data_IF_478417496930
#
_entry.id   IF_478417496930
#
_cell.length_a   1.000
_cell.length_b   1.000
_cell.length_c   1.000
_cell.angle_alpha   90.00
_cell.angle_beta   90.00
_cell.angle_gamma   90.00
#
_symmetry.space_group_name_H-M   'P 1'
#
loop_
_entity.id
_entity.type
_entity.pdbx_description
1 polymer ?
#
# COMPACT_ATOMS: atom_id res chain seq x y z
N UNK A 1 5.10 -14.00 -3.83
CA UNK A 1 6.12 -13.73 -3.20
C UNK A 1 7.27 -15.02 -3.57
N UNK A 2 8.04 -14.85 -4.00
CA UNK A 2 9.34 -16.20 -4.02
C UNK A 2 10.01 -16.03 -2.51
N UNK A 3 9.46 -15.89 -1.32
CA UNK A 3 9.93 -15.71 -0.05
C UNK A 3 10.78 -17.14 0.20
N UNK A 4 11.76 -16.44 1.02
CA UNK A 4 12.47 -15.25 1.55
C UNK A 4 13.34 -14.56 -0.12
N UNK A 5 13.68 -14.67 -0.85
CA UNK A 5 14.21 -14.40 -1.82
C UNK A 5 13.67 -12.76 -2.71
N UNK A 6 11.95 -12.40 -2.63
CA UNK A 6 11.09 -11.84 -2.92
C UNK A 6 10.66 -11.24 -1.79
N UNK A 7 10.56 -10.20 -1.70
CA UNK A 7 10.27 -9.21 -0.73
C UNK A 7 9.66 -7.96 -1.46
N UNK A 8 8.50 -7.09 -0.56
CA UNK A 8 7.80 -6.49 -1.27
C UNK A 8 8.35 -4.71 -0.58
N UNK A 9 9.04 -4.48 -1.78
CA UNK A 9 9.70 -2.91 -1.12
C UNK A 9 8.92 -1.73 -1.13
N UNK A 10 7.97 -1.74 -2.23
CA UNK A 10 7.03 -0.61 -1.69
C UNK A 10 5.33 -0.62 -1.92
N UNK A 11 4.88 0.27 -1.61
CA UNK A 11 3.19 0.37 -1.90
C UNK A 11 2.74 1.78 -2.69
N UNK A 12 2.59 1.93 -3.49
CA UNK A 12 1.81 3.25 -3.73
C UNK A 12 0.16 3.43 -3.53
N UNK A 13 -0.58 4.03 -3.11
CA UNK A 13 -1.79 3.60 -2.96
C UNK A 13 -2.18 5.23 -2.72
N UNK A 14 -3.61 5.19 -3.87
CA UNK A 14 -4.61 6.68 -3.57
C UNK A 14 -5.03 6.62 -3.27
N UNK A 15 -5.93 7.67 -2.87
CA UNK A 15 -7.09 7.74 -1.73
C UNK A 15 -7.65 9.11 -1.76
N UNK A 16 -9.09 9.32 -1.29
CA UNK A 16 -9.95 10.11 -1.77
C UNK A 16 -11.18 10.09 -0.52
N UNK A 17 -12.38 10.88 -0.87
CA UNK A 17 -13.18 11.15 0.01
C UNK A 17 -14.46 10.60 -0.93
N UNK A 18 -14.70 9.17 -0.71
CA UNK A 18 -15.81 8.50 -0.87
C UNK A 18 -17.39 9.29 -1.03
N UNK A 19 -18.18 9.64 -2.05
CA UNK A 19 -19.43 10.07 -1.76
C UNK A 19 -20.13 8.53 -0.95
N UNK A 20 -19.88 7.76 -1.85
CA UNK A 20 -20.78 6.35 -1.30
C UNK A 20 -20.67 6.20 0.60
N UNK A 21 -19.53 6.12 0.76
CA UNK A 21 -19.30 5.54 2.67
C UNK A 21 -19.04 6.93 2.88
N UNK A 22 -19.18 8.06 2.57
CA UNK A 22 -18.93 9.51 2.81
C UNK A 22 -18.04 9.65 3.65
N UNK A 23 -16.46 9.11 3.99
CA UNK A 23 -15.70 8.88 4.43
C UNK A 23 -14.15 9.11 3.35
N UNK A 24 -13.40 9.68 3.91
CA UNK A 24 -11.59 9.19 3.16
C UNK A 24 -11.62 7.82 3.04
N UNK A 25 -11.46 7.18 1.87
CA UNK A 25 -10.89 5.87 1.93
C UNK A 25 -9.82 5.72 0.90
N UNK A 26 -8.31 4.61 0.95
CA UNK A 26 -8.03 3.94 0.21
C UNK A 26 -8.70 3.50 -0.87
N UNK A 27 -8.06 4.37 -2.23
CA UNK A 27 -8.80 3.67 -3.83
C UNK A 27 -8.45 2.90 -4.56
N UNK A 28 -6.98 2.62 -4.53
CA UNK A 28 -5.95 1.88 -4.85
C UNK A 28 -4.70 1.04 -4.16
N UNK A 29 -4.52 0.47 -4.46
CA UNK A 29 -2.58 -0.09 -3.92
C UNK A 29 -2.36 -0.61 -5.23
N UNK A 30 -0.73 -0.42 -5.12
CA UNK A 30 0.03 -0.78 -6.30
C UNK A 30 1.20 -1.38 -5.44
N UNK A 31 1.34 -2.71 -5.41
CA UNK A 31 2.69 -3.02 -4.84
C UNK A 31 3.69 -3.73 -6.18
N UNK A 32 4.74 -3.36 -5.13
CA UNK A 32 6.37 -3.45 -6.62
C UNK A 32 7.32 -4.39 -5.20
N UNK A 33 7.58 -5.58 -5.55
CA UNK A 33 8.77 -6.43 -5.20
C UNK A 33 10.07 -5.82 -5.26
N UNK A 34 11.16 -6.58 -4.82
CA UNK A 34 12.43 -6.61 -5.03
C UNK A 34 12.82 -7.23 -6.50
N UNK A 35 12.14 -8.25 -6.75
CA UNK A 35 12.27 -8.63 -7.92
C UNK A 35 11.72 -8.32 -9.95
N UNK A 36 10.90 -6.48 -9.38
CA UNK A 36 10.28 -5.57 -9.82
C UNK A 36 9.30 -6.01 -10.32
N UNK A 37 8.53 -7.45 -10.11
CA UNK A 37 6.92 -7.87 -10.11
C UNK A 37 6.06 -6.41 -9.60
N UNK A 38 4.81 -6.35 -10.51
CA UNK A 38 4.30 -5.54 -9.93
C UNK A 38 2.20 -5.71 -9.79
N UNK A 39 1.53 -5.48 -8.68
CA UNK A 39 0.46 -5.71 -8.44
C UNK A 39 -0.61 -4.77 -8.63
N UNK A 40 -1.72 -4.52 -8.86
CA UNK A 40 -2.37 -3.35 -8.83
C UNK A 40 -3.79 -3.87 -8.09
N UNK A 41 -4.38 -2.99 -7.23
CA UNK A 41 -5.82 -3.41 -6.79
C UNK A 41 -6.59 -1.92 -6.52
N UNK A 42 -7.81 -2.11 -7.23
CA UNK A 42 -8.72 -0.89 -6.72
C UNK A 42 -8.95 0.25 -7.93
N UNK A 43 -9.18 1.52 -8.21
CA UNK A 43 -9.33 2.43 -9.15
C UNK A 43 -8.31 3.32 -8.60
N UNK A 44 -7.66 3.77 -9.41
CA UNK A 44 -6.10 4.91 -9.34
C UNK A 44 -6.43 5.94 -9.38
N UNK A 45 -7.37 6.69 -8.76
CA UNK A 45 -8.14 8.35 -8.14
C UNK A 45 -7.66 8.60 -7.10
N UNK A 46 -7.99 10.00 -7.26
CA UNK A 46 -7.47 10.86 -5.76
C UNK A 46 -6.42 11.22 -5.70
N UNK A 47 -5.83 11.15 -4.39
CA UNK A 47 -4.32 11.97 -4.04
C UNK A 47 -3.65 10.76 -3.92
N UNK A 48 -2.28 10.79 -4.24
CA UNK A 48 -1.30 9.38 -4.36
C UNK A 48 0.01 9.81 -3.23
N UNK A 49 0.12 8.37 -2.26
CA UNK A 49 1.55 8.38 -1.49
C UNK A 49 2.09 7.06 -2.22
N UNK A 50 3.46 7.19 -1.11
CA UNK A 50 4.02 5.71 -1.16
C UNK A 50 4.87 5.25 0.11
N UNK A 51 4.26 4.02 0.42
CA UNK A 51 4.66 3.39 1.67
C UNK A 51 6.20 2.70 1.19
N UNK A 52 7.66 3.37 0.89
CA UNK A 52 8.80 2.63 1.07
C UNK A 52 9.82 3.48 2.22
N UNK A 53 10.78 2.74 2.38
CA UNK A 53 11.82 2.92 3.31
C UNK A 53 13.33 2.32 2.68
N UNK A 54 14.19 3.19 2.40
CA UNK A 54 15.96 2.59 2.01
C UNK A 54 15.84 1.44 2.62
N UNK A 55 16.71 0.84 1.78
CA UNK A 55 17.52 -0.37 2.36
C UNK A 55 16.70 -1.47 3.52
N UNK A 56 15.58 -0.95 2.98
CA UNK A 56 14.21 -1.83 3.98
C UNK A 56 13.28 -2.68 3.29
N UNK A 57 12.69 -3.91 3.78
CA UNK A 57 11.71 -4.51 3.09
C UNK A 57 10.56 -3.93 4.09
N UNK A 58 9.43 -4.45 3.50
CA UNK A 58 7.66 -4.00 4.19
C UNK A 58 7.78 -5.22 4.68
N UNK A 59 7.42 -5.28 5.92
CA UNK A 59 7.40 -6.45 7.23
C UNK A 59 5.60 -6.88 7.43
N UNK A 60 4.85 -5.64 7.53
CA UNK A 60 3.82 -5.84 8.04
C UNK A 60 3.05 -4.42 7.53
N UNK A 61 1.85 -4.29 8.08
CA UNK A 61 1.35 -3.26 7.88
C UNK A 61 0.21 -2.61 8.88
N UNK A 62 0.09 -1.24 9.17
CA UNK A 62 -1.11 -0.79 10.42
C UNK A 62 -2.03 0.66 9.86
N UNK A 63 -2.91 0.27 10.39
CA UNK A 63 -4.20 1.66 9.67
C UNK A 63 -5.32 1.63 10.41
N UNK A 64 -6.28 2.37 9.90
CA UNK A 64 -7.49 2.32 10.01
C UNK A 64 -8.42 1.88 9.06
N UNK A 65 -9.79 0.76 10.05
CA UNK A 65 -10.26 0.39 8.91
C UNK A 65 -11.99 0.58 8.97
N UNK A 66 -12.72 0.66 8.20
CA UNK A 66 -14.11 0.58 8.49
C UNK A 66 -14.90 -0.14 7.17
N UNK A 67 -16.02 0.46 6.79
CA UNK A 67 -16.23 -0.16 5.43
C UNK A 67 -15.56 -0.24 4.40
N UNK A 68 -14.08 0.61 4.59
CA UNK A 68 -13.00 0.43 3.53
C UNK A 68 -11.80 0.85 4.48
N UNK A 69 -10.95 0.52 3.66
CA UNK A 69 -9.37 1.39 4.35
C UNK A 69 -9.55 2.63 4.10
N UNK A 70 -9.58 2.95 5.71
CA UNK A 70 -9.49 4.64 5.81
C UNK A 70 -8.17 5.28 5.65
N UNK A 71 -6.83 4.58 6.64
CA UNK A 71 -5.69 4.97 6.58
C UNK A 71 -4.90 3.56 6.35
N UNK A 72 -3.68 3.95 6.17
CA UNK A 72 -2.57 3.03 5.65
C UNK A 72 -1.41 3.14 5.80
N UNK A 73 -0.58 2.42 6.60
CA UNK A 73 0.95 2.70 7.35
C UNK A 73 1.64 1.67 6.87
N UNK A 74 2.69 1.35 6.90
CA UNK A 74 3.49 -0.24 7.04
C UNK A 74 4.72 0.34 8.00
N UNK A 75 5.22 -1.01 8.14
CA UNK A 75 6.37 -1.48 9.47
C UNK A 75 7.23 -2.33 8.70
N UNK A 76 8.58 -1.29 8.62
CA UNK A 76 9.80 -2.13 7.96
C UNK A 76 10.94 -2.68 8.43
N UNK A 77 11.68 -3.56 8.11
CA UNK A 77 12.95 -3.53 8.70
C UNK A 77 14.27 -4.45 7.86
N UNK A 78 15.08 -3.56 8.21
CA UNK A 78 16.47 -3.88 7.42
C UNK A 78 16.01 -5.31 6.13
N UNK A 79 16.93 -5.14 5.05
CA UNK A 79 17.16 -6.29 3.77
C UNK A 79 18.09 -7.08 4.57
#
# INVERSE_FOLDING_TARGET
LDFPDEYIKSVEATYQKSNLIRNTVITSLKFETSKGKTSFFGYEVGKKFVLKQNDCRLVGFHGKEGDAIDALGAYFAPV
#
